data_IF_554178503213
#
_entry.id   IF_554178503213
#
_cell.length_a   1.000
_cell.length_b   1.000
_cell.length_c   1.000
_cell.angle_alpha   90.00
_cell.angle_beta   90.00
_cell.angle_gamma   90.00
#
_symmetry.space_group_name_H-M   'P 1'
#
loop_
_entity.id
_entity.type
_entity.pdbx_description
1 polymer ?
#
# COMPACT_ATOMS: atom_id res chain seq x y z
N UNK A 1 7.34 -6.61 -18.26
CA UNK A 1 7.96 -4.74 -17.31
C UNK A 1 6.83 -3.81 -18.43
N UNK A 2 5.96 -3.77 -18.02
CA UNK A 2 4.79 -2.65 -19.05
C UNK A 2 4.68 -1.42 -18.42
N UNK A 3 5.27 -0.60 -18.84
CA UNK A 3 4.84 0.76 -18.62
C UNK A 3 3.93 2.04 -19.80
N UNK A 4 3.36 2.25 -18.66
CA UNK A 4 1.43 3.29 -19.27
C UNK A 4 1.39 4.26 -18.80
N UNK A 5 2.22 5.38 -19.73
CA UNK A 5 1.97 6.61 -19.47
C UNK A 5 0.52 7.79 -19.95
N UNK A 6 -0.02 8.31 -18.80
CA UNK A 6 -1.48 9.21 -19.14
C UNK A 6 -2.60 8.46 -19.29
N UNK A 7 -2.85 7.14 -18.64
CA UNK A 7 -3.73 5.95 -18.80
C UNK A 7 -4.81 6.10 -18.60
N UNK A 8 -5.55 5.13 -18.06
CA UNK A 8 -6.83 5.10 -17.90
C UNK A 8 -6.55 4.00 -16.67
N UNK A 9 -7.52 3.84 -15.45
CA UNK A 9 -7.60 2.59 -14.45
C UNK A 9 -7.73 0.83 -15.73
N UNK A 10 -8.76 1.32 -16.50
CA UNK A 10 -9.02 0.54 -17.24
C UNK A 10 -8.48 -0.17 -17.99
N UNK A 11 -7.10 0.62 -18.72
CA UNK A 11 -5.80 0.24 -19.32
C UNK A 11 -4.51 -0.25 -18.78
N UNK A 12 -4.88 -0.27 -17.62
CA UNK A 12 -4.12 -0.85 -16.67
C UNK A 12 -4.36 -2.14 -16.16
N UNK A 13 -5.78 -1.69 -16.21
CA UNK A 13 -6.37 -3.53 -15.95
C UNK A 13 -6.26 -4.14 -17.06
N UNK A 14 -6.55 -3.89 -18.20
CA UNK A 14 -6.26 -4.66 -19.38
C UNK A 14 -4.74 -5.02 -19.42
N UNK A 15 -3.94 -4.30 -19.77
CA UNK A 15 -2.52 -4.59 -19.64
C UNK A 15 -1.94 -5.73 -18.53
N UNK A 16 -2.57 -5.94 -17.64
CA UNK A 16 -2.12 -6.24 -16.22
C UNK A 16 -2.50 -7.76 -16.71
N UNK A 17 -4.19 -7.72 -17.35
CA UNK A 17 -4.59 -9.17 -17.75
C UNK A 17 -3.31 -9.33 -18.83
N UNK A 18 -3.47 -8.78 -19.70
CA UNK A 18 -2.04 -9.14 -20.85
C UNK A 18 -1.11 -9.85 -20.54
N UNK A 19 -0.49 -9.20 -19.61
CA UNK A 19 0.96 -9.34 -18.60
C UNK A 19 0.80 -10.94 -18.13
N UNK A 20 -0.38 -11.10 -17.52
CA UNK A 20 -0.60 -12.38 -16.61
C UNK A 20 -0.66 -13.56 -17.57
N UNK A 21 -1.38 -13.19 -18.97
CA UNK A 21 -1.65 -14.49 -19.75
C UNK A 21 -0.24 -14.45 -20.55
N UNK A 22 0.86 -13.73 -20.85
CA UNK A 22 1.73 -14.16 -21.22
C UNK A 22 2.59 -14.31 -19.93
N UNK A 23 2.56 -14.28 -18.92
CA UNK A 23 3.59 -15.30 -18.02
C UNK A 23 2.83 -16.87 -17.72
N UNK A 24 2.10 -16.90 -18.40
CA UNK A 24 1.82 -18.68 -18.03
C UNK A 24 0.52 -18.66 -17.12
N UNK A 25 -0.22 -17.66 -16.64
CA UNK A 25 -1.85 -17.38 -16.25
C UNK A 25 -0.73 -17.63 -14.53
N UNK A 26 -0.50 -16.75 -13.52
CA UNK A 26 -0.05 -16.84 -12.72
C UNK A 26 -1.52 -17.00 -11.75
N UNK A 27 -1.75 -17.63 -11.30
CA UNK A 27 -3.06 -18.14 -9.88
C UNK A 27 -2.90 -19.31 -9.55
N UNK A 28 -2.56 -19.42 -7.69
CA UNK A 28 -3.24 -19.60 -7.16
C UNK A 28 -2.22 -19.49 -5.68
N UNK A 29 -2.97 -19.31 -5.01
CA UNK A 29 -1.76 -19.07 -3.65
C UNK A 29 -1.52 -18.03 -3.42
N UNK A 30 -2.20 -16.22 -3.54
CA UNK A 30 -1.46 -15.28 -3.10
C UNK A 30 -2.25 -15.04 -1.26
N UNK A 31 -1.36 -14.80 -0.53
CA UNK A 31 -1.60 -14.43 0.88
C UNK A 31 -2.01 -13.40 1.10
N UNK A 32 -2.25 -12.20 -0.36
CA UNK A 32 -2.73 -10.81 0.50
C UNK A 32 -2.84 -10.23 -0.85
N UNK A 33 -3.42 -9.02 -1.42
CA UNK A 33 -2.98 -7.83 -1.74
C UNK A 33 -2.45 -6.70 -0.91
N UNK A 34 -1.44 -6.17 -1.41
CA UNK A 34 -0.80 -5.39 -0.09
C UNK A 34 -0.58 -3.80 -1.12
N UNK A 35 -1.43 -2.84 -0.64
CA UNK A 35 -1.44 -1.80 -1.04
C UNK A 35 -0.60 -0.53 -0.16
N UNK A 36 0.35 -0.82 -0.97
CA UNK A 36 1.61 0.14 -0.60
C UNK A 36 1.80 1.68 -0.68
N UNK A 37 1.29 2.79 -0.04
CA UNK A 37 1.42 3.65 -0.07
C UNK A 37 2.20 4.74 0.53
N UNK A 38 2.78 5.80 -0.53
CA UNK A 38 3.84 6.36 -0.25
C UNK A 38 4.04 8.00 -0.94
N UNK A 39 4.68 8.46 -0.50
CA UNK A 39 4.91 9.70 -0.95
C UNK A 39 6.19 10.04 -2.10
N UNK A 40 6.50 10.84 -2.97
CA UNK A 40 7.23 10.53 -4.05
C UNK A 40 8.95 10.90 -3.25
N UNK A 41 8.88 11.33 -2.25
CA UNK A 41 10.51 11.31 -1.29
C UNK A 41 10.58 9.62 -0.85
N UNK A 42 9.64 9.11 -0.15
CA UNK A 42 9.47 7.54 0.26
C UNK A 42 9.80 6.45 -0.47
N UNK A 43 9.26 6.42 -1.99
CA UNK A 43 8.91 5.53 -2.54
C UNK A 43 9.95 4.87 -3.30
N UNK A 44 11.12 4.55 -3.28
CA UNK A 44 11.90 4.01 -3.57
C UNK A 44 12.05 2.98 -1.97
N UNK A 45 11.81 3.70 -0.90
CA UNK A 45 12.30 2.73 0.67
C UNK A 45 10.98 1.94 0.55
N UNK A 46 9.70 2.71 0.00
CA UNK A 46 8.60 1.66 0.23
C UNK A 46 8.57 0.37 -0.39
N UNK A 47 8.69 0.98 -2.06
CA UNK A 47 9.14 -0.15 -2.87
C UNK A 47 10.29 -1.60 -2.44
N UNK A 48 11.41 -0.98 -1.63
CA UNK A 48 12.33 -2.65 -0.97
C UNK A 48 11.91 -2.84 -0.19
N UNK A 49 11.33 -2.17 0.70
CA UNK A 49 10.31 -3.01 2.36
C UNK A 49 9.16 -3.85 1.68
N UNK A 50 8.23 -2.97 0.48
CA UNK A 50 7.33 -4.11 0.62
C UNK A 50 7.54 -4.98 -1.06
N UNK A 51 8.65 -5.04 -1.47
CA UNK A 51 9.75 -5.93 -2.66
C UNK A 51 10.65 -7.46 -1.40
N UNK A 52 10.59 -6.72 0.14
CA UNK A 52 11.06 -8.05 0.90
C UNK A 52 9.64 -8.81 1.54
N UNK A 53 8.55 -8.10 1.95
CA UNK A 53 7.45 -8.64 2.14
C UNK A 53 6.85 -9.48 0.89
N UNK A 54 6.80 -9.16 0.02
CA UNK A 54 6.28 -10.03 -1.08
C UNK A 54 7.03 -11.33 -1.53
N UNK A 55 8.60 -11.33 -1.05
CA UNK A 55 9.35 -12.41 -1.17
C UNK A 55 9.14 -13.64 -0.09
N UNK A 56 8.78 -12.86 0.91
CA UNK A 56 8.71 -13.90 2.30
C UNK A 56 7.16 -14.54 2.20
N UNK A 57 6.14 -13.69 1.71
CA UNK A 57 4.95 -13.97 1.09
C UNK A 57 4.15 -13.37 -0.08
N UNK A 58 3.56 -14.43 -0.53
CA UNK A 58 3.27 -14.56 -2.20
C UNK A 58 2.39 -13.68 -2.20
N UNK A 59 2.20 -12.32 -2.80
CA UNK A 59 0.98 -10.87 -3.00
C UNK A 59 1.21 -9.89 -3.73
N UNK A 60 -0.06 -9.94 -3.98
CA UNK A 60 -0.03 -8.87 -5.13
C UNK A 60 0.25 -7.50 -5.04
N UNK A 61 1.43 -6.87 -5.30
CA UNK A 61 1.48 -5.37 -4.87
C UNK A 61 1.10 -4.40 -5.72
N UNK A 62 0.88 -3.74 -5.24
CA UNK A 62 -0.12 -2.50 -5.65
C UNK A 62 0.91 -0.99 -4.67
N UNK A 63 1.67 -0.46 -4.98
CA UNK A 63 2.31 0.73 -4.81
C UNK A 63 1.97 2.02 -5.68
N UNK A 64 1.06 2.97 -4.44
CA UNK A 64 0.82 3.94 -5.01
C UNK A 64 1.52 5.18 -4.60
N UNK A 65 1.28 5.84 -5.15
CA UNK A 65 2.16 7.24 -5.44
C UNK A 65 1.08 8.45 -5.64
N UNK A 66 0.62 8.75 -4.69
CA UNK A 66 -0.18 10.34 -4.85
C UNK A 66 0.36 11.49 -4.90
N UNK A 67 0.34 12.32 -5.76
CA UNK A 67 1.43 13.22 -6.30
C UNK A 67 0.61 14.55 -6.48
N UNK A 68 0.84 15.28 -5.68
CA UNK A 68 0.72 16.92 -6.01
C UNK A 68 -0.46 16.99 -6.07
N UNK A 69 -1.75 16.82 -5.25
CA UNK A 69 -2.91 17.26 -5.38
C UNK A 69 -3.75 18.29 -5.82
N UNK A 70 -2.83 19.52 -5.67
CA UNK A 70 -3.28 20.82 -6.20
C UNK A 70 -3.13 21.09 -7.58
N UNK A 71 -2.47 19.67 -8.52
CA UNK A 71 -2.04 19.91 -9.72
C UNK A 71 -3.62 20.34 -10.55
N UNK A 72 -3.78 20.90 -11.71
CA UNK A 72 -5.01 21.32 -12.29
C UNK A 72 -5.08 19.97 -13.53
N UNK A 73 -3.97 19.22 -13.88
CA UNK A 73 -3.63 18.22 -14.73
C UNK A 73 -3.50 17.16 -13.77
N UNK A 74 -5.05 16.38 -13.94
CA UNK A 74 -4.85 14.83 -13.36
C UNK A 74 -4.20 13.93 -14.30
N UNK A 75 -3.50 13.13 -14.10
CA UNK A 75 -2.98 11.84 -14.99
C UNK A 75 -2.75 11.19 -13.93
N UNK A 76 -2.62 9.48 -14.49
CA UNK A 76 -2.39 8.17 -14.42
C UNK A 76 -1.11 7.99 -15.21
N UNK A 77 -0.02 7.30 -14.63
CA UNK A 77 1.00 6.49 -14.84
C UNK A 77 1.14 5.34 -13.74
N UNK A 78 1.23 3.93 -14.80
CA UNK A 78 1.15 3.12 -14.11
C UNK A 78 2.40 1.73 -14.70
N UNK A 79 3.43 1.03 -14.05
CA UNK A 79 4.46 0.24 -14.31
C UNK A 79 4.08 -1.45 -14.02
N UNK A 80 3.72 -2.18 -14.64
CA UNK A 80 3.16 -3.31 -14.39
C UNK A 80 4.73 -4.54 -14.61
N UNK A 81 4.81 -4.76 -13.24
CA UNK A 81 5.90 -5.98 -13.25
C UNK A 81 4.87 -7.38 -13.21
N UNK A 82 5.05 -8.58 -13.52
CA UNK A 82 4.50 -9.74 -13.83
C UNK A 82 6.40 -10.65 -13.30
N UNK A 83 6.66 -11.09 -12.31
CA UNK A 83 7.43 -11.67 -11.54
C UNK A 83 8.30 -10.78 -11.95
N UNK A 84 9.87 -10.57 -11.06
CA UNK A 84 11.10 -10.18 -11.48
C UNK A 84 11.19 -9.45 -10.25
N UNK A 85 11.92 -8.11 -10.42
CA UNK A 85 12.50 -7.44 -9.15
C UNK A 85 11.19 -7.18 -7.72
N UNK A 86 10.28 -6.69 -8.23
CA UNK A 86 9.36 -6.61 -7.25
C UNK A 86 8.82 -7.70 -6.47
N UNK A 87 9.62 -9.10 -6.62
CA UNK A 87 8.71 -10.37 -6.12
C UNK A 87 8.33 -10.62 -7.43
N UNK A 88 7.92 -12.39 -6.52
CA UNK A 88 7.56 -13.11 -7.50
C UNK A 88 6.10 -13.39 -8.21
N UNK A 89 5.09 -12.19 -7.65
CA UNK A 89 3.91 -12.05 -7.76
C UNK A 89 3.93 -11.20 -8.95
N UNK A 90 2.68 -10.16 -8.96
CA UNK A 90 2.44 -9.34 -10.07
C UNK A 90 2.47 -8.30 -9.07
N UNK A 91 3.12 -6.89 -9.62
CA UNK A 91 3.22 -5.50 -8.82
C UNK A 91 2.91 -4.64 -9.95
N UNK A 92 2.24 -3.72 -9.34
CA UNK A 92 1.87 -2.44 -10.05
C UNK A 92 2.05 -1.41 -9.16
N UNK A 93 2.81 -0.67 -9.94
CA UNK A 93 3.58 1.08 -9.10
C UNK A 93 2.62 1.99 -10.06
N UNK A 94 1.60 3.00 -9.16
CA UNK A 94 1.02 3.53 -9.57
C UNK A 94 1.41 4.77 -9.30
N UNK A 95 1.14 5.94 -10.06
CA UNK A 95 1.51 7.49 -9.95
C UNK A 95 0.22 7.89 -10.29
N UNK A 96 -0.64 8.64 -9.19
CA UNK A 96 -1.75 9.54 -9.64
C UNK A 96 -1.32 11.05 -9.41
N UNK A 97 -1.82 11.78 -9.96
CA UNK A 97 -1.32 13.74 -10.00
C UNK A 97 -2.38 14.41 -10.10
N UNK A 98 -2.78 15.07 -9.53
CA UNK A 98 -3.87 16.19 -9.31
C UNK A 98 -4.82 15.61 -8.80
N UNK A 99 -5.68 15.87 -8.96
CA UNK A 99 -7.67 15.92 -8.39
C UNK A 99 -7.34 14.00 -8.20
N UNK A 100 -6.94 13.65 -8.99
CA UNK A 100 -7.10 11.96 -9.44
C UNK A 100 -6.01 11.32 -8.31
N UNK A 101 -5.23 11.92 -7.16
CA UNK A 101 -4.75 11.61 -6.29
C UNK A 101 -5.58 11.22 -4.84
N UNK A 102 -7.14 12.31 -5.05
CA UNK A 102 -8.42 11.91 -4.24
C UNK A 102 -8.94 11.10 -4.52
N UNK A 103 -9.29 10.13 -5.41
CA UNK A 103 -10.00 8.90 -5.50
C UNK A 103 -9.07 8.27 -6.38
N UNK A 104 -8.34 7.21 -5.11
CA UNK A 104 -7.01 6.52 -5.26
C UNK A 104 -7.51 5.31 -5.01
N UNK A 105 -9.10 5.18 -4.63
CA UNK A 105 -10.22 3.88 -4.56
C UNK A 105 -10.43 3.73 -5.48
N UNK A 106 -10.89 4.84 -6.19
CA UNK A 106 -11.51 4.27 -7.90
C UNK A 106 -10.55 3.57 -8.43
N UNK A 107 -9.31 3.66 -8.69
CA UNK A 107 -8.33 2.98 -9.45
C UNK A 107 -7.66 1.96 -9.02
N UNK A 108 -7.68 1.60 -7.35
CA UNK A 108 -7.01 0.73 -6.91
C UNK A 108 -8.21 -0.22 -6.34
N UNK A 109 -9.56 -0.04 -6.54
CA UNK A 109 -10.36 -1.35 -6.40
C UNK A 109 -10.26 -2.49 -7.15
N UNK A 110 -10.45 -2.05 -8.74
CA UNK A 110 -10.56 -2.89 -9.91
C UNK A 110 -9.00 -3.80 -9.76
N UNK A 111 -8.37 -3.36 -8.97
CA UNK A 111 -6.65 -3.95 -9.26
C UNK A 111 -6.72 -4.77 -8.20
N UNK A 112 -7.57 -5.01 -7.46
CA UNK A 112 -7.33 -6.13 -6.08
C UNK A 112 -7.22 -7.49 -6.64
N UNK A 113 -7.02 -8.13 -6.03
CA UNK A 113 -6.76 -9.87 -6.06
C UNK A 113 -8.67 -9.95 -5.58
N UNK A 114 -9.76 -10.51 -6.07
CA UNK A 114 -10.48 -11.07 -5.58
C UNK A 114 -10.59 -11.83 -4.29
N UNK A 115 -9.62 -12.84 -4.30
CA UNK A 115 -9.71 -14.21 -3.19
C UNK A 115 -8.57 -13.38 -2.15
N UNK A 116 -8.27 -12.76 -2.35
CA UNK A 116 -7.31 -12.04 -1.13
C UNK A 116 -7.22 -11.18 -0.39
N UNK A 117 -7.38 -11.02 1.16
CA UNK A 117 -7.14 -9.74 1.74
C UNK A 117 -6.65 -8.60 1.31
N UNK A 118 -6.94 -7.99 1.77
CA UNK A 118 -6.48 -6.30 1.15
C UNK A 118 -5.64 -5.82 2.46
N UNK A 119 -4.71 -5.17 2.56
CA UNK A 119 -4.24 -4.61 3.31
C UNK A 119 -3.16 -3.24 2.84
N UNK A 120 -3.74 -2.47 3.44
CA UNK A 120 -3.06 -1.51 2.95
C UNK A 120 -2.13 -1.05 4.30
N UNK A 121 -1.27 -0.26 3.80
CA UNK A 121 0.13 -0.08 4.63
C UNK A 121 0.84 1.38 3.93
N UNK A 122 0.76 2.76 4.86
CA UNK A 122 0.95 3.96 4.92
C UNK A 122 2.50 3.85 4.97
N UNK A 123 3.91 3.53 3.65
CA UNK A 123 4.84 4.02 4.00
C UNK A 123 5.55 5.38 3.86
N UNK A 124 4.51 6.29 4.67
CA UNK A 124 4.83 8.05 4.91
C UNK A 124 3.98 8.15 5.85
N UNK A 125 3.98 9.80 6.00
CA UNK A 125 2.53 10.02 7.42
C UNK A 125 1.53 9.80 7.61
N UNK A 126 1.27 9.00 8.58
CA UNK A 126 -0.50 8.50 8.08
C UNK A 126 -1.81 9.50 7.53
N UNK A 127 -2.17 8.74 7.43
CA UNK A 127 -3.64 9.80 7.14
C UNK A 127 -4.00 10.36 8.44
N UNK A 128 -5.10 10.93 8.78
CA UNK A 128 -5.56 11.63 9.76
C UNK A 128 -6.56 11.13 10.15
N UNK A 129 -7.60 10.43 9.72
CA UNK A 129 -8.50 9.33 9.47
C UNK A 129 -8.40 8.08 8.97
N UNK A 130 -7.94 7.20 9.21
CA UNK A 130 -7.30 5.91 8.88
C UNK A 130 -8.31 5.03 8.13
N UNK A 131 -9.22 4.72 8.76
CA UNK A 131 -10.28 3.96 7.98
C UNK A 131 -10.99 4.74 7.23
N UNK A 132 -11.18 6.35 6.91
CA UNK A 132 -11.66 7.01 5.94
C UNK A 132 -11.07 7.64 4.80
N UNK A 133 -10.04 7.37 4.98
CA UNK A 133 -8.64 7.84 3.78
C UNK A 133 -9.42 6.49 2.67
N UNK A 134 -9.12 6.82 1.25
CA UNK A 134 -9.63 6.41 -0.11
C UNK A 134 -9.19 4.92 0.13
N UNK A 135 -8.03 4.86 0.02
CA UNK A 135 -7.00 3.32 0.36
C UNK A 135 -7.45 2.60 1.35
N UNK A 136 -7.95 3.70 2.58
CA UNK A 136 -8.52 2.59 4.18
C UNK A 136 -9.79 1.89 3.82
N UNK A 137 -10.77 2.60 3.21
CA UNK A 137 -12.00 1.86 2.62
C UNK A 137 -12.00 0.90 2.10
N UNK A 138 -10.94 0.42 1.62
CA UNK A 138 -10.62 -0.97 0.30
C UNK A 138 -10.30 -1.76 1.10
N UNK A 139 -9.37 -1.77 2.54
CA UNK A 139 -9.22 -2.60 3.12
C UNK A 139 -9.27 -3.18 4.12
N UNK A 140 -9.15 -4.61 4.53
CA UNK A 140 -9.46 -5.53 5.09
C UNK A 140 -8.43 -5.70 6.75
N UNK A 141 -7.09 -4.61 6.55
CA UNK A 141 -6.06 -4.39 7.23
C UNK A 141 -5.20 -3.01 7.32
N UNK A 142 -5.13 -2.19 7.84
CA UNK A 142 -4.80 -0.71 8.09
C UNK A 142 -3.93 -0.71 8.46
N UNK A 143 -2.30 -0.59 8.08
CA UNK A 143 -1.11 -0.89 8.54
C UNK A 143 -0.20 0.82 8.49
N UNK A 144 -0.30 1.41 9.36
CA UNK A 144 0.57 2.80 9.85
C UNK A 144 1.68 2.92 10.50
N UNK A 145 2.30 4.21 10.50
CA UNK A 145 3.75 4.14 11.80
C UNK A 145 3.62 5.58 11.87
N UNK A 146 3.60 5.62 13.52
CA UNK A 146 3.18 7.23 14.19
C UNK A 146 4.66 7.58 14.28
N UNK A 147 5.51 6.51 13.95
CA UNK A 147 7.08 7.28 13.99
C UNK A 147 7.45 7.94 12.50
N UNK A 148 6.34 7.89 11.36
CA UNK A 148 6.83 8.18 10.04
C UNK A 148 6.07 10.10 10.03
N UNK A 149 5.33 10.38 11.48
CA UNK A 149 4.80 11.60 11.04
C UNK A 149 5.33 12.71 12.19
N UNK A 150 5.45 13.82 11.70
CA UNK A 150 5.77 15.07 12.04
C UNK A 150 6.09 14.84 13.54
N UNK A 151 5.09 14.72 14.09
CA UNK A 151 4.86 14.60 15.55
C UNK A 151 4.09 13.35 15.94
N UNK A 152 5.10 12.18 16.36
CA UNK A 152 4.77 11.18 16.49
C UNK A 152 3.84 10.86 17.79
N UNK A 153 4.09 11.40 18.94
CA UNK A 153 3.32 11.68 19.76
C UNK A 153 2.03 12.44 19.79
N UNK A 154 1.62 13.55 19.03
CA UNK A 154 0.57 13.82 18.43
C UNK A 154 -0.19 12.58 17.54
N UNK A 155 0.73 12.24 16.33
CA UNK A 155 0.03 10.98 15.47
C UNK A 155 -0.30 9.74 16.37
N UNK A 156 -0.14 9.39 17.57
CA UNK A 156 -0.38 7.88 18.05
C UNK A 156 -1.71 8.50 19.02
N UNK A 157 -1.76 9.97 19.87
CA UNK A 157 -3.04 10.20 20.29
C UNK A 157 -4.26 10.48 18.91
N UNK A 158 -3.46 10.76 18.27
CA UNK A 158 -4.53 10.79 16.78
C UNK A 158 -5.30 9.19 17.08
N UNK A 159 -4.06 8.52 16.50
CA UNK A 159 -4.68 6.56 16.79
C UNK A 159 -5.49 6.30 17.54
N UNK A 160 -4.99 6.89 18.95
CA UNK A 160 -6.02 6.28 20.37
C UNK A 160 -7.67 7.14 19.88
N UNK A 161 -7.70 8.14 19.09
CA UNK A 161 -8.95 8.74 18.78
C UNK A 161 -9.59 8.10 17.35
N UNK A 162 -9.20 7.71 16.27
CA UNK A 162 -9.37 7.70 15.18
C UNK A 162 -9.71 5.97 14.93
N UNK A 163 -9.59 5.00 15.75
CA UNK A 163 -9.16 2.80 15.82
C UNK A 163 -10.31 2.75 15.08
N UNK A 164 -10.35 2.27 13.99
CA UNK A 164 -11.28 1.32 13.72
C UNK A 164 -10.37 -0.41 13.99
N UNK A 165 -11.47 -1.12 14.21
CA UNK A 165 -10.88 -2.70 14.38
C UNK A 165 -10.75 -3.04 12.57
N UNK A 166 -9.14 -3.56 12.90
CA UNK A 166 -7.97 -3.88 11.61
C UNK A 166 -7.36 -3.02 11.43
N UNK A 167 -6.68 -1.89 12.31
CA UNK A 167 -5.55 -0.90 12.41
C UNK A 167 -4.53 -1.41 13.32
N UNK A 168 -3.94 -1.25 12.34
CA UNK A 168 -2.29 -1.73 13.29
C UNK A 168 -1.27 -0.34 13.56
N UNK A 169 -0.43 0.00 14.35
CA UNK A 169 0.41 0.63 14.05
C UNK A 169 1.71 -0.09 14.14
N UNK A 170 3.02 0.27 13.57
CA UNK A 170 3.93 -0.48 13.68
C UNK A 170 5.05 -0.35 15.05
N UNK A 171 4.59 1.09 15.20
CA UNK A 171 5.18 1.70 16.87
C UNK A 171 4.78 0.15 18.08
N UNK A 172 3.42 -0.52 17.85
CA UNK A 172 3.33 -0.96 19.14
C UNK A 172 4.26 -2.61 18.84
N UNK A 173 4.36 -2.83 17.61
CA UNK A 173 5.42 -3.82 17.24
C UNK A 173 6.80 -3.50 17.68
N UNK A 174 7.69 -2.39 17.51
CA UNK A 174 8.61 -2.00 18.00
C UNK A 174 8.96 -1.54 19.62
N UNK A 175 7.62 -1.71 20.52
CA UNK A 175 7.65 -1.51 21.81
C UNK A 175 7.74 -3.05 22.36
N UNK A 176 7.40 -3.64 21.19
CA UNK A 176 7.25 -5.38 22.27
C UNK A 176 8.81 -6.01 23.08
N UNK A 177 9.92 -5.92 22.72
CA UNK A 177 10.82 -6.27 23.45
C UNK A 177 10.62 -5.25 25.07
N UNK A 178 10.61 -3.67 24.96
CA UNK A 178 10.38 -2.71 26.37
C UNK A 178 9.28 -3.56 26.98
N UNK A 179 8.56 -3.78 26.47
CA UNK A 179 6.91 -4.43 26.92
C UNK A 179 6.97 -6.00 27.46
N UNK A 180 8.13 -6.92 27.04
CA UNK A 180 8.61 -8.08 27.54
C UNK A 180 9.82 -8.14 28.93
N UNK A 181 10.21 -7.00 28.94
CA UNK A 181 11.02 -6.68 30.07
C UNK A 181 10.42 -5.65 31.06
N UNK A 182 9.53 -5.31 30.70
CA UNK A 182 8.44 -4.76 32.00
C UNK A 182 7.18 -6.01 32.48
N UNK A 183 6.68 -7.14 31.90
CA UNK A 183 6.15 -7.89 32.64
C UNK A 183 6.97 -9.04 32.92
N UNK A 184 8.68 -9.16 32.45
CA UNK A 184 9.62 -9.84 33.26
C UNK A 184 10.00 -9.32 34.77
N UNK A 185 9.42 -8.23 35.02
CA UNK A 185 10.16 -7.56 36.02
C UNK A 185 8.83 -7.61 37.17
N UNK A 186 8.07 -8.00 37.15
CA UNK A 186 6.84 -8.47 37.82
C UNK A 186 6.86 -10.11 37.78
N UNK A 187 7.99 -11.16 37.31
CA UNK A 187 8.03 -12.38 37.64
C UNK A 187 9.13 -12.82 38.61
#
# INVERSE_FOLDING_TARGET
MTALWDTTGLEVLTALAADRRSAGGLTSGLALTLVTVADEKHVREAEAAATIAAQQHPCRLLLVVRRDVLNPNSRLDAEIVVGGRLGPCEAIVIRMHGRLALHAESVVAPLLAPDAPVVTWWHCEPPRSIAFDPLGVVADRRITDCEQATDPVAALHQRGMDYAPGDTDLVWTRLTPWRALIAGAFE
#
